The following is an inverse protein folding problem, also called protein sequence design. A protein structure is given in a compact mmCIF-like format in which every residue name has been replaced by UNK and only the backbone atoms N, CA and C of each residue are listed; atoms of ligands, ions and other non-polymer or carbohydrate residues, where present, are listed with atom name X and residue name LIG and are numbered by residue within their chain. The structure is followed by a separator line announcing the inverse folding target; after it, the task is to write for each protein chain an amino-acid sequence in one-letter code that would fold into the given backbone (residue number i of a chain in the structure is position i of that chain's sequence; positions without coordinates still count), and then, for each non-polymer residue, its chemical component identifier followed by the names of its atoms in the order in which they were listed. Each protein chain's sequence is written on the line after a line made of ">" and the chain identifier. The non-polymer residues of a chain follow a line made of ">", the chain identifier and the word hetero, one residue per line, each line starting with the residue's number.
data_IF_232992303503
#
_entry.id   IF_232992303503
#
_cell.length_a   1.000
_cell.length_b   1.000
_cell.length_c   1.000
_cell.angle_alpha   90.00
_cell.angle_beta   90.00
_cell.angle_gamma   90.00
#
_symmetry.space_group_name_H-M   'P 1'
#
loop_
_entity.id
_entity.type
_entity.pdbx_description
1 polymer ?
#
# COMPACT_ATOMS: atom_id res chain seq x y z
N UNK A 1 12.16 -10.35 12.02
CA UNK A 1 11.01 -9.99 10.85
C UNK A 1 10.94 -8.63 10.89
N UNK A 2 10.82 -7.69 9.95
CA UNK A 2 10.97 -5.95 10.33
C UNK A 2 9.47 -5.96 9.42
N UNK A 3 8.56 -5.26 9.60
CA UNK A 3 7.62 -4.46 9.09
C UNK A 3 7.40 -3.15 8.86
N UNK A 4 7.23 -2.27 7.79
CA UNK A 4 7.20 -1.24 7.70
C UNK A 4 6.13 -0.98 7.23
N UNK A 5 5.46 0.04 7.53
CA UNK A 5 4.17 0.38 6.77
C UNK A 5 4.07 1.88 6.59
N UNK A 6 3.89 2.70 5.88
CA UNK A 6 3.36 3.64 4.90
C UNK A 6 2.32 4.34 5.14
N UNK A 7 2.23 5.30 5.17
CA UNK A 7 0.89 6.47 5.09
C UNK A 7 0.81 7.06 4.19
N UNK A 8 0.37 7.40 2.77
CA UNK A 8 0.58 8.80 2.28
C UNK A 8 -0.76 8.63 1.91
N UNK A 9 -1.06 10.44 2.53
CA UNK A 9 -2.02 11.59 2.36
C UNK A 9 -1.97 12.43 1.19
N UNK A 10 -2.62 12.46 0.23
CA UNK A 10 -2.50 14.12 -0.67
C UNK A 10 -3.73 14.55 -0.28
N UNK A 11 -2.68 15.91 0.16
CA UNK A 11 -3.61 16.72 0.72
C UNK A 11 -4.01 18.36 0.64
N UNK A 12 -3.67 17.67 -1.38
CA UNK A 12 -4.42 18.58 -2.44
C UNK A 12 -5.39 18.83 -2.28
N UNK A 13 -6.54 20.03 -2.82
CA UNK A 13 -7.64 19.77 -3.01
C UNK A 13 -8.21 19.59 -4.00
N UNK A 14 -7.27 19.75 -5.34
CA UNK A 14 -7.75 19.22 -6.48
C UNK A 14 -6.64 18.71 -7.69
N UNK A 15 -5.79 18.40 -7.53
CA UNK A 15 -4.86 17.21 -7.79
C UNK A 15 -4.66 15.66 -7.45
N UNK A 16 -4.76 15.27 -8.38
CA UNK A 16 -4.11 13.67 -7.76
C UNK A 16 -2.96 13.69 -8.39
N UNK A 17 -1.73 12.93 -7.41
CA UNK A 17 -0.44 13.09 -7.26
C UNK A 17 -0.46 10.95 -8.22
N UNK A 18 0.32 11.20 -9.27
CA UNK A 18 0.74 10.24 -10.11
C UNK A 18 2.44 9.07 -9.78
N UNK A 19 2.32 8.27 -10.28
CA UNK A 19 3.67 7.61 -9.80
C UNK A 19 4.47 7.62 -8.95
N UNK A 20 4.38 7.58 -7.38
CA UNK A 20 5.06 7.53 -6.16
C UNK A 20 5.69 6.32 -6.59
N UNK A 21 6.96 6.27 -6.28
CA UNK A 21 7.94 5.21 -7.11
C UNK A 21 9.41 4.78 -5.34
N UNK A 22 8.86 3.56 -5.54
CA UNK A 22 9.85 2.70 -4.53
C UNK A 22 11.10 2.66 -5.07
N UNK A 23 12.15 3.24 -4.65
CA UNK A 23 13.55 3.19 -4.54
C UNK A 23 14.37 2.14 -4.05
N UNK A 24 14.86 1.04 -4.29
CA UNK A 24 15.97 0.24 -3.92
C UNK A 24 17.26 1.49 -3.44
N UNK A 25 17.22 1.59 -2.07
CA UNK A 25 18.71 2.18 -1.75
C UNK A 25 19.45 1.07 -2.03
N UNK A 26 20.44 1.55 -2.75
CA UNK A 26 22.35 0.48 -2.55
C UNK A 26 22.74 0.60 -1.30
N UNK A 27 22.38 0.94 -0.37
CA UNK A 27 22.92 0.41 1.02
C UNK A 27 22.23 -0.32 1.95
N UNK A 28 22.93 -1.52 2.13
CA UNK A 28 22.38 -2.52 3.11
C UNK A 28 21.12 -2.84 3.96
N UNK A 29 19.64 -2.19 3.38
CA UNK A 29 18.61 -1.87 3.99
C UNK A 29 17.90 -1.99 2.54
N UNK A 30 17.67 -3.72 2.35
CA UNK A 30 16.49 -3.68 1.40
C UNK A 30 15.15 -3.44 1.62
N UNK A 31 14.65 -2.56 1.71
CA UNK A 31 12.71 -2.14 1.97
C UNK A 31 12.45 -3.31 0.55
N UNK A 32 11.79 -4.24 0.43
CA UNK A 32 11.84 -4.80 -0.80
C UNK A 32 10.38 -5.20 -0.60
N UNK A 33 9.39 -5.23 -1.16
CA UNK A 33 8.13 -5.94 -1.25
C UNK A 33 6.89 -4.33 -1.48
N UNK A 34 7.37 -2.98 -1.50
CA UNK A 34 6.81 -1.65 -1.27
C UNK A 34 6.00 -1.92 -3.49
N UNK A 35 4.63 -2.00 -3.61
CA UNK A 35 3.97 -1.07 -4.81
C UNK A 35 4.50 0.16 -4.93
N UNK A 36 4.83 0.62 -6.46
CA UNK A 36 4.65 1.92 -6.64
C UNK A 36 3.06 2.38 -6.74
N UNK A 37 2.80 3.23 -6.30
CA UNK A 37 1.63 3.86 -6.34
C UNK A 37 1.26 4.94 -7.63
N UNK A 38 0.36 4.19 -8.67
CA UNK A 38 0.04 4.56 -9.43
C UNK A 38 -0.71 5.70 -9.76
N UNK A 39 -1.39 5.95 -8.63
CA UNK A 39 -2.82 7.22 -8.74
C UNK A 39 -2.91 7.74 -6.88
N UNK A 40 -2.69 8.77 -5.87
CA UNK A 40 -3.42 9.07 -5.31
C UNK A 40 -4.09 10.05 -5.33
N UNK A 41 -5.53 9.95 -5.24
CA UNK A 41 -6.34 10.96 -5.40
C UNK A 41 -6.67 12.03 -4.73
N UNK A 42 -6.94 13.49 -5.25
CA UNK A 42 -6.75 14.57 -4.34
C UNK A 42 -7.96 14.09 -2.92
N UNK A 43 -6.99 14.69 -1.39
CA UNK A 43 -7.46 14.15 -0.26
C UNK A 43 -7.89 12.87 -0.30
N UNK A 44 -7.34 12.11 -0.67
CA UNK A 44 -7.04 10.56 -0.69
C UNK A 44 -6.12 10.09 0.75
N UNK A 45 -6.38 8.59 1.05
CA UNK A 45 -4.91 8.21 1.93
C UNK A 45 -4.88 6.91 1.14
N UNK A 46 -3.61 6.20 1.12
CA UNK A 46 -2.99 4.90 0.94
C UNK A 46 -2.13 4.40 1.89
N UNK A 47 -2.09 3.36 2.23
CA UNK A 47 -1.10 2.10 2.94
C UNK A 47 -0.49 1.63 2.28
N UNK A 48 0.94 2.05 2.23
CA UNK A 48 1.78 1.01 1.39
C UNK A 48 2.99 -0.01 2.47
N UNK A 49 2.72 -1.07 2.30
CA UNK A 49 3.79 -1.97 3.37
C UNK A 49 4.57 -2.83 2.55
N UNK A 50 5.89 -3.40 3.13
CA UNK A 50 6.56 -4.31 2.71
C UNK A 50 6.29 -5.48 3.03
N UNK A 51 5.90 -6.56 2.59
CA UNK A 51 5.53 -8.12 2.78
C UNK A 51 4.87 -8.60 2.61
N UNK A 52 4.33 -9.73 1.42
CA UNK A 52 3.53 -10.91 1.00
C UNK A 52 2.28 -10.54 1.21
N UNK A 53 1.69 -11.28 -0.07
CA UNK A 53 0.78 -11.17 -0.85
C UNK A 53 -0.11 -11.27 0.55
N UNK A 54 -0.95 -9.83 0.87
CA UNK A 54 -2.18 -10.58 1.39
C UNK A 54 -3.36 -10.69 0.22
N UNK A 55 -3.59 -12.20 -0.18
CA UNK A 55 -4.58 -13.02 0.08
C UNK A 55 -5.33 -12.45 1.72
N UNK A 56 -5.98 -11.64 1.39
CA UNK A 56 -7.43 -11.28 2.36
C UNK A 56 -7.66 -13.05 2.54
N UNK A 57 -7.80 -13.32 3.79
CA UNK A 57 -8.65 -14.72 3.86
C UNK A 57 -10.19 -13.97 3.90
N UNK A 58 -10.07 -15.12 2.47
CA UNK A 58 -11.88 -14.86 1.87
C UNK A 58 -13.04 -15.12 3.14
N UNK A 59 -13.49 -13.65 3.30
CA UNK A 59 -14.40 -14.00 4.24
C UNK A 59 -15.31 -14.89 3.24
N UNK A 60 -15.32 -16.03 3.24
CA UNK A 60 -15.99 -17.11 3.49
C UNK A 60 -17.26 -16.93 4.24
N UNK A 61 -18.37 -16.15 4.34
CA UNK A 61 -19.56 -15.41 4.86
C UNK A 61 -20.91 -16.82 4.10
N UNK A 62 -20.09 -17.83 4.28
CA UNK A 62 -21.12 -18.90 4.09
C UNK A 62 -22.59 -18.93 5.08
N UNK A 63 -23.02 -18.15 4.90
CA UNK A 63 -24.62 -17.63 5.78
C UNK A 63 -24.74 -19.43 5.79
N UNK A 64 -24.36 -20.37 6.62
CA UNK A 64 -25.28 -21.48 6.87
C UNK A 64 -26.17 -21.09 7.32
N UNK A 65 -27.42 -20.78 7.18
CA UNK A 65 -28.74 -20.70 7.08
C UNK A 65 -28.91 -22.01 7.28
N UNK A 66 -29.13 -22.69 8.66
CA UNK A 66 -29.25 -24.20 9.02
C UNK A 66 -29.98 -24.18 9.99
#
# INVERSE_FOLDING_TARGET
>A
MVHIELIFTNTTTNKDIQSIKFLKSKSGVNIDGFNDIDLLPSNASIVASNGVDNCLPSNDISNKAG
#
